data_IF_456799099891
#
_entry.id   IF_456799099891
#
_cell.length_a   1.000
_cell.length_b   1.000
_cell.length_c   1.000
_cell.angle_alpha   90.00
_cell.angle_beta   90.00
_cell.angle_gamma   90.00
#
_symmetry.space_group_name_H-M   'P 1'
#
loop_
_entity.id
_entity.type
_entity.pdbx_description
1 polymer ?
#
# COMPACT_ATOMS: atom_id res chain seq x y z
N UNK A 1 -12.77 -4.35 18.96
CA UNK A 1 -12.07 -3.28 19.13
C UNK A 1 -11.89 -2.61 17.71
N UNK A 2 -11.30 -1.11 17.59
CA UNK A 2 -11.21 -0.68 16.44
C UNK A 2 -10.80 -1.26 15.20
N UNK A 3 -10.96 -1.40 14.29
CA UNK A 3 -10.01 -2.43 13.10
C UNK A 3 -9.19 -1.22 12.92
N UNK A 4 -7.77 -1.73 12.86
CA UNK A 4 -6.81 -0.68 12.42
C UNK A 4 -5.60 -1.69 11.25
N UNK A 5 -4.66 -1.00 10.41
CA UNK A 5 -3.62 -1.28 10.19
C UNK A 5 -2.35 -1.73 10.39
N UNK A 6 -2.02 -2.77 10.51
CA UNK A 6 -0.53 -3.07 11.68
C UNK A 6 0.44 -2.90 10.59
N UNK A 7 0.44 -3.31 9.42
CA UNK A 7 1.00 -3.63 8.64
C UNK A 7 1.41 -3.72 7.16
N UNK A 8 2.15 -3.78 6.06
CA UNK A 8 1.70 -3.99 4.92
C UNK A 8 3.06 -4.41 4.09
N UNK A 9 3.17 -5.21 3.45
CA UNK A 9 4.19 -5.69 3.07
C UNK A 9 4.04 -5.41 1.06
N UNK A 10 5.18 -5.36 0.44
CA UNK A 10 5.36 -5.66 -0.85
C UNK A 10 6.65 -6.22 -1.27
N UNK A 11 6.47 -7.51 -1.75
CA UNK A 11 7.41 -8.27 -2.44
C UNK A 11 7.90 -9.02 -0.99
N UNK A 12 9.31 -8.71 -1.31
CA UNK A 12 9.93 -9.41 1.05
C UNK A 12 9.58 -8.60 1.73
N UNK A 13 9.50 -6.83 1.55
CA UNK A 13 9.68 -6.04 2.45
C UNK A 13 8.22 -5.98 2.58
N UNK A 14 8.61 -6.01 4.44
CA UNK A 14 7.49 -5.57 5.20
C UNK A 14 7.56 -4.29 5.51
N UNK A 15 6.72 -2.94 5.96
CA UNK A 15 6.75 -1.84 6.39
C UNK A 15 5.56 -2.05 7.21
N UNK A 16 5.51 -1.30 8.82
CA UNK A 16 5.01 -0.93 9.71
C UNK A 16 3.70 0.15 8.90
N UNK A 17 2.85 0.29 9.64
CA UNK A 17 1.31 1.53 8.97
C UNK A 17 1.82 2.74 9.23
N UNK A 18 1.96 3.69 8.24
CA UNK A 18 2.23 5.15 8.62
C UNK A 18 3.68 5.31 7.74
N UNK A 19 4.35 3.88 7.76
CA UNK A 19 6.22 4.00 6.56
C UNK A 19 5.45 4.24 5.27
N UNK A 20 6.69 5.03 4.83
CA UNK A 20 6.63 5.42 3.49
C UNK A 20 7.80 4.17 2.85
N UNK A 21 6.93 3.62 1.79
CA UNK A 21 7.81 2.15 1.10
C UNK A 21 8.06 2.95 -0.35
N UNK A 22 9.18 2.29 -0.37
CA UNK A 22 10.05 3.17 -1.73
C UNK A 22 9.89 1.75 -2.94
N UNK A 23 9.21 2.33 -3.95
CA UNK A 23 9.36 1.17 -5.11
C UNK A 23 10.37 1.58 -6.13
N UNK A 24 11.30 0.87 -6.31
CA UNK A 24 11.96 1.19 -7.56
C UNK A 24 11.29 1.61 -8.63
N UNK A 25 11.49 2.52 -9.08
CA UNK A 25 10.62 3.14 -10.60
C UNK A 25 9.57 2.73 -10.69
N UNK A 26 8.63 3.12 -9.33
CA UNK A 26 7.39 2.67 -9.81
C UNK A 26 6.47 4.28 -8.94
N UNK A 27 7.06 4.44 -7.77
CA UNK A 27 6.72 5.45 -6.80
C UNK A 27 6.65 5.00 -5.25
N UNK A 28 5.68 5.40 -4.71
CA UNK A 28 6.10 5.31 -3.46
C UNK A 28 4.78 5.58 -2.43
N UNK A 29 4.16 4.12 -1.79
CA UNK A 29 3.09 3.83 -1.03
C UNK A 29 3.31 4.57 0.29
N UNK A 30 2.19 4.73 0.87
CA UNK A 30 2.33 5.10 2.69
C UNK A 30 0.66 4.27 2.53
N UNK A 31 0.53 3.65 4.11
CA UNK A 31 -0.38 2.82 4.60
C UNK A 31 -0.64 3.28 5.59
N UNK A 32 -1.74 4.50 6.18
CA UNK A 32 -1.79 4.94 7.24
C UNK A 32 -2.56 3.67 8.43
N UNK A 33 -2.55 3.40 9.96
CA UNK A 33 -3.15 3.07 10.67
C UNK A 33 -4.71 3.07 10.64
N UNK A 34 -5.72 3.99 10.14
CA UNK A 34 -6.79 4.07 9.75
C UNK A 34 -7.42 3.57 8.38
N UNK A 35 -6.43 2.96 7.44
CA UNK A 35 -6.82 2.18 6.35
C UNK A 35 -6.37 3.20 5.24
N UNK A 36 -6.19 4.39 5.44
CA UNK A 36 -5.69 5.53 4.55
C UNK A 36 -4.71 5.43 3.54
N UNK A 37 -4.42 5.24 2.40
CA UNK A 37 -3.35 5.04 1.64
C UNK A 37 -2.78 6.05 0.69
N UNK A 38 -1.64 6.31 0.30
CA UNK A 38 -1.28 7.49 -0.13
C UNK A 38 -0.25 6.92 -1.27
N UNK A 39 -0.54 6.51 -2.73
CA UNK A 39 0.04 6.38 -3.51
C UNK A 39 0.84 6.98 -4.66
N UNK A 40 2.13 7.22 -4.18
CA UNK A 40 3.05 8.55 -5.23
C UNK A 40 3.51 7.71 -6.48
N UNK A 41 2.95 8.03 -7.65
CA UNK A 41 3.93 7.61 -9.04
C UNK A 41 5.15 8.07 -9.00
N UNK A 42 5.96 7.15 -9.26
CA UNK A 42 7.36 7.55 -9.78
C UNK A 42 6.94 8.49 -11.92
N UNK A 43 7.68 9.79 -11.82
CA UNK A 43 7.34 10.76 -13.00
C UNK A 43 7.23 9.55 -13.74
N UNK A 44 6.39 10.04 -15.30
CA UNK A 44 5.74 9.24 -16.49
C UNK A 44 5.49 7.94 -16.01
N UNK A 45 5.60 7.29 -14.94
CA UNK A 45 5.18 6.11 -14.70
C UNK A 45 3.91 5.83 -15.12
N UNK A 46 3.26 4.33 -15.98
CA UNK A 46 2.59 3.73 -15.48
C UNK A 46 2.43 2.33 -16.15
N UNK A 47 1.47 2.00 -15.52
CA UNK A 47 1.30 0.53 -15.32
C UNK A 47 0.90 -0.32 -14.01
N UNK A 48 1.14 -1.42 -13.45
CA UNK A 48 0.63 -1.85 -12.32
C UNK A 48 1.82 -1.72 -11.38
N UNK A 49 1.34 -1.41 -10.13
CA UNK A 49 2.01 -1.90 -9.00
C UNK A 49 2.32 -2.99 -8.73
N UNK A 50 3.07 -3.15 -8.02
CA UNK A 50 3.55 -4.66 -7.53
C UNK A 50 2.07 -5.17 -6.30
N UNK A 51 1.74 -6.37 -6.09
CA UNK A 51 0.99 -6.94 -5.23
C UNK A 51 1.46 -5.92 -3.74
N UNK A 52 0.28 -5.36 -3.04
CA UNK A 52 0.32 -4.61 -1.51
C UNK A 52 -0.72 -5.75 -1.22
N UNK A 53 0.51 -6.48 0.27
CA UNK A 53 -0.08 -7.44 0.99
C UNK A 53 -0.65 -6.71 2.28
N UNK A 54 -1.87 -6.76 3.29
CA UNK A 54 -1.84 -5.34 4.28
C UNK A 54 -2.25 -6.53 5.22
N UNK A 55 -1.98 -5.96 6.56
CA UNK A 55 -2.32 -6.78 7.60
C UNK A 55 -3.37 -5.94 8.61
N UNK A 56 -4.46 -6.51 9.12
CA UNK A 56 -5.23 -5.17 9.86
C UNK A 56 -5.77 -6.51 11.18
N UNK A 57 -5.98 -5.40 12.45
CA UNK A 57 -5.65 -6.50 13.60
C UNK A 57 -7.73 -5.49 14.42
N UNK A 58 -8.05 -6.10 14.95
CA UNK A 58 -9.34 -5.74 15.81
C UNK A 58 -9.07 -5.39 17.13
N UNK A 59 -7.90 -6.06 17.68
CA UNK A 59 -7.57 -6.05 19.04
C UNK A 59 -8.33 -7.35 19.73
N UNK A 60 -8.94 -7.99 19.08
CA UNK A 60 -9.28 -9.07 19.76
C UNK A 60 -8.85 -10.32 19.72
N UNK A 61 -7.66 -10.59 18.89
CA UNK A 61 -6.84 -11.79 18.80
C UNK A 61 -6.16 -12.09 17.08
N UNK A 62 -6.70 -12.80 16.10
CA UNK A 62 -5.86 -13.17 15.18
C UNK A 62 -6.34 -11.95 14.13
N UNK A 63 -5.03 -11.51 13.47
CA UNK A 63 -4.89 -10.89 12.53
C UNK A 63 -5.73 -11.48 11.04
N UNK A 64 -6.16 -10.70 10.13
CA UNK A 64 -6.55 -10.89 8.59
C UNK A 64 -5.47 -9.84 7.85
N UNK A 65 -5.13 -10.79 6.89
CA UNK A 65 -4.65 -10.08 5.67
C UNK A 65 -5.56 -10.15 4.16
N UNK A 66 -5.28 -9.01 3.87
CA UNK A 66 -6.33 -8.70 2.60
C UNK A 66 -5.08 -8.00 1.27
N UNK A 67 -5.30 -8.00 -0.15
CA UNK A 67 -4.63 -7.45 -0.95
C UNK A 67 -5.06 -6.27 -1.83
N UNK A 68 -4.20 -5.34 -1.83
CA UNK A 68 -4.75 -4.01 -2.58
C UNK A 68 -3.82 -4.25 -3.56
N UNK A 69 -4.40 -4.29 -4.92
CA UNK A 69 -3.76 -4.17 -6.30
C UNK A 69 -4.23 -2.94 -6.54
N UNK A 70 -2.84 -2.16 -7.45
CA UNK A 70 -3.73 -0.60 -7.65
C UNK A 70 -2.60 -0.47 -9.33
N UNK A 71 -2.95 0.02 -10.11
CA UNK A 71 -2.55 0.56 -11.98
C UNK A 71 -2.68 1.73 -11.85
N UNK A 72 -1.76 2.53 -12.39
CA UNK A 72 -1.52 3.98 -13.00
C UNK A 72 -1.84 3.35 -14.65
N UNK A 73 -3.26 4.63 -14.84
CA UNK A 73 -3.20 4.50 -16.52
C UNK A 73 -3.10 5.99 -16.85
N UNK A 74 -1.67 5.96 -17.72
CA UNK A 74 -1.65 7.51 -18.29
C UNK A 74 -3.20 8.21 -18.47
N UNK A 75 -2.44 9.59 -18.19
CA UNK A 75 -3.55 10.86 -18.64
C UNK A 75 -3.10 11.12 -20.12
N UNK A 76 -3.62 11.60 -20.56
CA UNK A 76 -3.08 11.97 -22.25
C UNK A 76 -3.66 13.56 -21.95
N UNK A 77 -2.54 14.39 -22.15
CA UNK A 77 -3.01 15.56 -21.81
C UNK A 77 -2.81 16.58 -23.36
N UNK A 78 -4.09 16.19 -23.75
CA UNK A 78 -3.98 16.86 -25.18
C UNK A 78 -4.27 18.56 -24.68
#
# INVERSE_FOLDING_TARGET
>A
GDVTVVNFTIGANTYTAGSTATIANVGTLVIAANGAYTFTPAANYNGSVPVVSYTVTDGSGSNVTSTLNISVTPVDDN
#
